data_IF_067858927157
#
_entry.id   IF_067858927157
#
_cell.length_a   1.000
_cell.length_b   1.000
_cell.length_c   1.000
_cell.angle_alpha   90.00
_cell.angle_beta   90.00
_cell.angle_gamma   90.00
#
_symmetry.space_group_name_H-M   'P 1'
#
loop_
_entity.id
_entity.type
_entity.pdbx_description
1 polymer ?
#
# COMPACT_ATOMS: atom_id res chain seq x y z
N UNK A 1 -16.72 10.13 2.61
CA UNK A 1 -15.63 11.35 1.62
C UNK A 1 -14.80 10.62 1.47
N UNK A 2 -13.98 9.84 0.05
CA UNK A 2 -12.95 9.56 0.14
C UNK A 2 -12.21 10.77 -0.49
N UNK A 3 -11.30 11.33 0.14
CA UNK A 3 -10.72 12.34 -0.33
C UNK A 3 -9.34 12.13 -1.75
N UNK A 4 -10.57 12.65 -2.69
CA UNK A 4 -9.43 12.11 -4.23
C UNK A 4 -8.32 13.44 -4.51
N UNK A 5 -6.92 13.03 -4.30
CA UNK A 5 -5.75 13.88 -3.87
C UNK A 5 -6.06 14.28 -5.91
N UNK A 6 -6.27 15.53 -6.00
CA UNK A 6 -6.44 16.36 -7.71
C UNK A 6 -5.18 15.33 -8.39
N UNK A 7 -6.53 14.78 -9.28
CA UNK A 7 -6.88 13.83 -10.94
C UNK A 7 -5.07 14.47 -11.55
N UNK A 8 -4.32 15.22 -11.23
CA UNK A 8 -2.92 15.55 -11.69
C UNK A 8 -2.55 15.07 -10.93
N UNK A 9 -2.26 13.52 -11.05
CA UNK A 9 -1.79 12.75 -9.73
C UNK A 9 0.03 12.44 -10.12
N UNK A 10 0.94 12.33 -9.05
CA UNK A 10 2.19 11.39 -9.43
C UNK A 10 2.43 10.38 -10.74
N UNK A 11 2.66 10.60 -11.59
CA UNK A 11 2.55 9.80 -12.96
C UNK A 11 1.64 10.63 -13.75
N UNK A 12 1.62 11.72 -13.94
CA UNK A 12 1.59 12.61 -15.25
C UNK A 12 2.29 12.72 -16.09
N UNK A 13 2.24 12.50 -17.08
CA UNK A 13 3.56 12.26 -18.41
C UNK A 13 4.27 12.91 -18.68
N UNK A 14 4.93 14.39 -17.51
CA UNK A 14 5.59 15.15 -18.13
C UNK A 14 6.85 14.90 -17.26
N UNK A 15 6.56 14.06 -16.16
CA UNK A 15 8.15 14.20 -14.94
C UNK A 15 8.66 12.50 -15.71
N UNK A 16 9.79 12.35 -16.46
CA UNK A 16 9.74 11.31 -17.15
C UNK A 16 11.16 10.74 -16.16
N UNK A 17 11.06 10.65 -14.85
CA UNK A 17 11.76 9.73 -13.70
C UNK A 17 11.34 9.43 -12.32
N UNK A 18 12.34 9.22 -11.57
CA UNK A 18 12.68 9.45 -9.99
C UNK A 18 13.38 10.85 -9.66
N UNK A 19 12.53 11.70 -9.98
CA UNK A 19 13.16 12.79 -9.48
C UNK A 19 13.49 13.04 -7.62
N UNK A 20 13.87 14.13 -7.44
CA UNK A 20 13.74 14.47 -5.43
C UNK A 20 12.57 14.58 -5.27
N UNK A 21 11.74 15.51 -5.90
CA UNK A 21 10.28 16.26 -5.35
C UNK A 21 9.17 14.61 -5.39
N UNK A 22 9.29 13.13 -6.17
CA UNK A 22 8.68 12.35 -6.35
C UNK A 22 9.12 11.84 -5.16
N UNK A 23 10.33 11.26 -5.02
CA UNK A 23 10.71 10.78 -3.83
C UNK A 23 10.42 11.07 -2.53
N UNK A 24 10.37 12.65 -2.22
CA UNK A 24 9.95 13.33 -1.09
C UNK A 24 8.56 13.04 -1.41
N UNK A 25 7.28 13.16 -1.99
CA UNK A 25 5.88 12.90 -2.17
C UNK A 25 5.50 11.31 -1.66
N UNK A 26 6.37 10.33 -2.23
CA UNK A 26 6.36 9.56 -2.14
C UNK A 26 6.50 8.72 -0.53
N UNK A 27 7.57 9.36 -0.40
CA UNK A 27 7.61 9.20 1.28
C UNK A 27 6.65 9.71 2.64
N UNK A 28 6.56 10.99 1.88
CA UNK A 28 5.18 11.72 2.85
C UNK A 28 4.02 10.76 2.29
N UNK A 29 3.90 10.32 1.47
CA UNK A 29 2.06 9.24 1.46
C UNK A 29 2.66 8.40 1.85
N UNK A 30 3.65 7.49 2.56
CA UNK A 30 3.80 6.57 2.08
C UNK A 30 3.68 6.33 4.07
N UNK A 31 4.40 7.65 4.65
CA UNK A 31 4.62 8.20 6.33
C UNK A 31 3.29 8.26 6.65
N UNK A 32 2.74 9.17 6.30
CA UNK A 32 1.17 8.88 6.64
C UNK A 32 0.25 8.05 6.20
N UNK A 33 0.39 7.29 5.76
CA UNK A 33 -0.18 5.68 5.62
C UNK A 33 0.26 5.02 6.76
N UNK A 34 1.78 4.71 7.16
CA UNK A 34 1.92 4.45 8.12
C UNK A 34 1.30 5.01 9.49
N UNK A 35 1.20 6.12 9.77
CA UNK A 35 1.01 7.04 11.15
C UNK A 35 -0.63 6.74 11.27
N UNK A 36 -1.16 6.90 9.94
CA UNK A 36 -2.51 6.76 10.05
C UNK A 36 -3.34 5.04 10.60
N UNK A 37 -4.12 4.71 11.16
CA UNK A 37 -4.78 3.78 11.36
C UNK A 37 -5.74 3.03 10.77
N UNK A 38 -5.59 3.52 9.51
CA UNK A 38 -5.92 2.68 7.94
C UNK A 38 -5.24 1.32 7.46
N UNK A 39 -6.62 0.24 7.69
CA UNK A 39 -5.88 -0.69 7.44
C UNK A 39 -6.28 -1.77 6.36
N UNK A 40 -6.78 -0.82 5.44
CA UNK A 40 -6.71 -0.92 3.91
C UNK A 40 -5.27 -0.42 3.52
N UNK A 41 -5.31 -1.72 2.19
CA UNK A 41 -3.90 -1.36 1.65
C UNK A 41 -3.80 -0.19 0.47
N UNK A 42 -2.58 0.01 0.14
CA UNK A 42 -2.23 1.68 -0.33
C UNK A 42 -1.87 1.08 -1.49
N UNK A 43 -2.70 1.52 -2.41
CA UNK A 43 -2.43 1.03 -4.26
C UNK A 43 -1.87 2.21 -4.51
N UNK A 44 -1.15 2.14 -5.92
CA UNK A 44 -0.24 2.85 -6.58
C UNK A 44 -0.92 2.91 -8.05
N UNK A 45 -1.28 4.03 -8.97
CA UNK A 45 -1.57 3.80 -10.30
C UNK A 45 -0.61 2.69 -11.08
N UNK A 46 -1.39 2.13 -12.21
CA UNK A 46 -0.72 1.35 -12.94
C UNK A 46 0.27 2.28 -14.13
N UNK A 47 0.18 3.57 -13.96
CA UNK A 47 0.80 5.04 -14.89
C UNK A 47 2.16 5.04 -13.95
N UNK A 48 2.59 4.61 -13.57
CA UNK A 48 3.55 4.62 -12.57
C UNK A 48 5.15 4.08 -13.33
N UNK A 49 5.98 4.54 -13.86
CA UNK A 49 7.53 3.71 -14.76
C UNK A 49 7.95 2.56 -13.60
N UNK A 50 8.38 1.45 -14.31
CA UNK A 50 9.36 0.38 -14.05
C UNK A 50 9.64 0.98 -12.63
N UNK A 51 10.74 1.78 -12.95
CA UNK A 51 11.84 2.85 -12.02
C UNK A 51 11.21 3.44 -10.85
N UNK A 52 9.93 4.15 -11.50
CA UNK A 52 9.16 4.53 -10.36
C UNK A 52 8.54 3.65 -9.34
N UNK A 53 7.87 2.73 -9.72
CA UNK A 53 7.51 1.56 -8.95
C UNK A 53 8.48 0.69 -8.53
N UNK A 54 9.91 0.70 -8.78
CA UNK A 54 11.24 0.32 -8.17
C UNK A 54 11.65 1.13 -6.80
N UNK A 55 11.15 2.71 -7.01
CA UNK A 55 11.80 3.27 -6.26
C UNK A 55 10.27 2.86 -5.19
N UNK A 56 9.44 3.06 -5.49
CA UNK A 56 8.49 2.82 -3.99
C UNK A 56 8.61 2.04 -3.39
N UNK A 57 8.81 0.39 -4.23
CA UNK A 57 9.24 -0.54 -3.52
C UNK A 57 10.77 -0.41 -2.15
N UNK A 58 11.17 0.56 -2.89
CA UNK A 58 12.64 0.88 -2.32
C UNK A 58 12.17 1.50 -1.11
N UNK A 59 11.36 2.24 -1.10
CA UNK A 59 10.69 3.26 -0.25
C UNK A 59 10.06 3.07 1.48
N UNK A 60 8.97 1.70 0.45
CA UNK A 60 8.08 1.59 1.36
C UNK A 60 8.99 -0.10 2.39
N UNK A 61 9.86 -0.54 1.88
CA UNK A 61 11.18 -1.74 2.38
C UNK A 61 11.35 -0.63 3.41
N UNK A 62 11.86 0.48 3.57
CA UNK A 62 12.82 1.63 4.93
C UNK A 62 11.26 1.27 5.98
N UNK A 63 10.18 1.58 5.55
CA UNK A 63 8.92 1.56 6.38
C UNK A 63 8.25 0.39 6.59
N UNK A 64 9.29 -1.19 6.57
CA UNK A 64 8.75 -2.23 6.69
C UNK A 64 7.59 -2.51 6.26
N UNK A 65 7.11 -1.90 5.46
CA UNK A 65 5.81 -2.66 4.31
C UNK A 65 6.19 -3.21 3.71
N UNK A 66 5.12 -4.45 3.78
CA UNK A 66 5.05 -5.21 2.51
C UNK A 66 4.97 -4.38 0.84
N UNK A 67 5.42 -4.98 -0.24
CA UNK A 67 4.87 -4.35 -1.40
C UNK A 67 4.98 -5.42 -2.13
N UNK A 68 4.37 -5.04 -3.41
CA UNK A 68 3.81 -6.48 -4.23
C UNK A 68 3.33 -5.60 -5.52
N UNK A 69 3.80 -5.55 -6.63
CA UNK A 69 3.05 -5.61 -8.04
C UNK A 69 2.21 -6.29 -8.39
N UNK A 70 0.88 -6.06 -8.52
CA UNK A 70 -0.29 -6.96 -9.41
C UNK A 70 -0.59 -6.65 -10.36
N UNK A 71 -1.14 -7.20 -11.29
CA UNK A 71 -1.51 -7.17 -12.95
C UNK A 71 0.08 -7.82 -13.68
N UNK A 72 -0.60 -7.19 -14.93
CA UNK A 72 0.34 -7.44 -16.11
C UNK A 72 0.36 -6.28 -17.03
N UNK A 73 1.39 -6.36 -17.96
CA UNK A 73 1.75 -5.32 -18.55
C UNK A 73 1.53 -3.85 -18.08
N UNK A 74 0.53 -2.64 -19.15
CA UNK A 74 0.08 -1.74 -19.08
C UNK A 74 -1.25 -1.74 -17.40
N UNK A 75 -1.55 -2.55 -17.44
CA UNK A 75 -2.37 -2.57 -16.45
C UNK A 75 -1.34 -3.20 -15.27
N UNK A 76 -0.49 -2.89 -14.63
CA UNK A 76 0.62 -3.50 -13.64
C UNK A 76 0.33 -2.23 -12.58
N UNK A 77 -0.20 -2.63 -11.51
CA UNK A 77 -0.11 -1.65 -10.57
C UNK A 77 0.76 -2.32 -9.47
N UNK A 78 1.02 -1.10 -8.55
CA UNK A 78 1.67 -1.67 -6.94
C UNK A 78 0.75 -1.17 -6.08
N UNK A 79 0.92 -2.30 -4.80
CA UNK A 79 0.26 -2.67 -3.30
C UNK A 79 0.83 -2.37 -2.42
N UNK A 80 0.76 -1.76 -1.34
CA UNK A 80 1.47 -1.70 -0.19
C UNK A 80 0.52 -1.95 0.92
N UNK A 81 1.05 -3.12 1.86
CA UNK A 81 0.31 -3.26 2.67
C UNK A 81 1.52 -3.11 4.35
N UNK A 82 0.28 -3.28 4.90
CA UNK A 82 1.25 -3.42 6.18
C UNK A 82 1.71 -4.66 6.99
N UNK A 83 2.62 -4.66 7.88
CA UNK A 83 2.92 -6.37 8.10
C UNK A 83 2.18 -6.24 9.69
N UNK A 84 1.04 -7.46 9.53
CA UNK A 84 1.03 -7.77 11.00
C UNK A 84 1.89 -8.76 11.93
N UNK A 85 1.81 -8.81 12.67
CA UNK A 85 2.57 -9.91 13.33
C UNK A 85 1.27 -10.75 13.40
N UNK A 86 0.91 -12.56 13.72
CA UNK A 86 -0.19 -13.55 13.30
C UNK A 86 -0.80 -12.82 14.79
N UNK A 87 -0.82 -12.68 15.79
CA UNK A 87 -1.14 -11.99 17.06
C UNK A 87 -1.64 -10.56 17.40
N UNK A 88 -1.04 -9.56 16.47
CA UNK A 88 -1.68 -8.58 15.81
C UNK A 88 -3.06 -8.86 15.35
N UNK A 89 -2.89 -9.96 13.93
CA UNK A 89 -4.06 -10.21 13.41
C UNK A 89 -5.16 -10.83 14.15
N UNK A 90 -4.66 -11.71 14.71
CA UNK A 90 -5.46 -12.12 15.84
C UNK A 90 -6.35 -11.45 16.50
N UNK A 91 -5.56 -10.28 17.00
CA UNK A 91 -6.60 -9.44 18.15
C UNK A 91 -7.38 -8.71 17.29
N UNK A 92 -6.88 -8.18 16.32
CA UNK A 92 -7.77 -7.22 15.44
C UNK A 92 -9.09 -8.30 14.71
N UNK A 93 -9.15 -9.82 14.02
CA UNK A 93 -10.06 -10.70 13.53
C UNK A 93 -11.16 -10.62 15.00
N UNK A 94 -10.31 -10.65 16.52
CA UNK A 94 -11.37 -11.18 17.45
C UNK A 94 -12.31 -10.08 17.76
N UNK A 95 -11.79 -8.50 17.67
CA UNK A 95 -12.55 -7.55 17.52
C UNK A 95 -13.56 -7.17 16.40
N UNK A 96 -13.00 -7.79 15.41
CA UNK A 96 -13.79 -7.00 14.42
C UNK A 96 -14.47 -8.56 13.49
N UNK A 97 -14.29 -9.37 13.98
CA UNK A 97 -14.76 -10.29 13.42
C UNK A 97 -14.31 -11.36 12.11
N UNK A 98 -14.24 -10.18 11.03
CA UNK A 98 -13.57 -10.53 9.21
C UNK A 98 -13.19 -9.04 8.76
N UNK A 99 -12.07 -9.87 7.89
CA UNK A 99 -11.83 -8.72 6.82
C UNK A 99 -11.58 -8.98 5.79
N UNK A 100 -11.71 -8.77 4.66
CA UNK A 100 -11.82 -8.38 3.24
C UNK A 100 -10.51 -9.66 3.03
N UNK A 101 -9.74 -10.11 3.76
CA UNK A 101 -8.95 -11.08 3.61
C UNK A 101 -8.42 -12.11 4.27
N UNK A 102 -9.49 -12.51 5.45
CA UNK A 102 -9.34 -13.35 6.66
C UNK A 102 -10.72 -13.49 7.62
N UNK A 103 -10.95 -14.04 7.97
CA UNK A 103 -12.03 -14.99 9.31
C UNK A 103 -11.69 -15.26 10.12
N UNK A 104 -12.00 -15.38 11.05
CA UNK A 104 -11.89 -16.20 12.27
C UNK A 104 -12.65 -17.31 12.51
N UNK A 105 -12.10 -18.20 12.57
CA UNK A 105 -12.61 -19.51 12.82
C UNK A 105 -12.61 -20.10 14.06
N UNK A 106 -13.25 -20.00 15.18
CA UNK A 106 -13.17 -19.97 16.90
C UNK A 106 -12.88 -22.00 16.34
N UNK A 107 -11.96 -22.96 17.03
CA UNK A 107 -11.60 -24.08 17.49
C UNK A 107 -13.10 -24.76 17.29
N UNK A 108 -13.46 -26.10 16.67
CA UNK A 108 -14.04 -27.24 16.64
C UNK A 108 -13.80 -27.80 18.06
N UNK A 109 -14.98 -28.11 19.02
CA UNK A 109 -15.64 -28.38 20.33
C UNK A 109 -15.22 -29.81 19.72
N UNK A 110 -14.13 -30.82 20.34
CA UNK A 110 -13.73 -32.51 19.58
C UNK A 110 -15.08 -32.85 21.45
#
# INVERSE_FOLDING_TARGET
>A
PSEIFDRRGLGHEGEQGVTRLFKQKIRAMIQNYVHSYDREDLAFSPLFSKEQRAEIHKIARQFKLRSHSHGKGENRFLILSRKFSPKQLIYQLLQEGSTDKYELLPPERN
#
